data_IF_479741234270
#
_entry.id   IF_479741234270
#
_cell.length_a   1.000
_cell.length_b   1.000
_cell.length_c   1.000
_cell.angle_alpha   90.00
_cell.angle_beta   90.00
_cell.angle_gamma   90.00
#
_symmetry.space_group_name_H-M   'P 1'
#
loop_
_entity.id
_entity.type
_entity.pdbx_description
1 polymer ?
#
# COMPACT_ATOMS: atom_id res chain seq x y z
N UNK A 1 6.88 -21.55 0.65
CA UNK A 1 5.47 -21.91 0.47
C UNK A 1 4.74 -21.60 -0.73
N UNK A 2 3.57 -22.08 -0.92
CA UNK A 2 3.19 -21.63 -2.37
C UNK A 2 2.21 -20.03 -2.31
N UNK A 3 2.03 -19.37 -1.49
CA UNK A 3 2.16 -18.28 -0.97
C UNK A 3 2.87 -17.50 -1.63
N UNK A 4 4.27 -17.66 -0.76
CA UNK A 4 4.98 -16.75 -0.96
C UNK A 4 5.70 -17.01 -2.10
N UNK A 5 5.58 -17.74 -3.10
CA UNK A 5 6.14 -17.94 -4.19
C UNK A 5 5.59 -17.60 -5.43
N UNK A 6 3.69 -17.46 -4.92
CA UNK A 6 3.06 -16.42 -6.31
C UNK A 6 3.04 -15.33 -5.82
N UNK A 7 3.34 -14.00 -4.26
CA UNK A 7 3.46 -13.05 -4.12
C UNK A 7 5.14 -12.66 -5.23
N UNK A 8 6.34 -13.66 -4.86
CA UNK A 8 7.84 -13.27 -5.37
C UNK A 8 7.13 -12.97 -7.21
N UNK A 9 6.67 -13.64 -7.87
CA UNK A 9 6.48 -13.86 -8.79
C UNK A 9 5.32 -12.50 -9.23
N UNK A 10 4.55 -12.36 -8.70
CA UNK A 10 3.98 -10.69 -9.01
C UNK A 10 4.63 -9.41 -8.78
N UNK A 11 5.71 -9.52 -7.77
CA UNK A 11 6.42 -8.52 -7.87
C UNK A 11 7.59 -8.43 -8.74
N UNK A 12 7.69 -9.33 -8.96
CA UNK A 12 8.94 -9.91 -10.34
C UNK A 12 7.78 -9.39 -11.87
N UNK A 13 6.75 -9.40 -12.16
CA UNK A 13 6.46 -8.58 -12.87
C UNK A 13 5.68 -7.06 -12.51
N UNK A 14 5.47 -6.56 -11.61
CA UNK A 14 5.21 -5.49 -10.99
C UNK A 14 6.18 -4.65 -11.70
N UNK A 15 5.58 -3.34 -12.57
CA UNK A 15 6.56 -1.93 -12.60
C UNK A 15 6.29 -1.10 -11.49
N UNK A 16 7.16 0.19 -11.12
CA UNK A 16 7.48 1.06 -10.87
C UNK A 16 8.16 0.92 -9.35
N UNK A 17 7.24 1.21 -8.43
CA UNK A 17 8.08 1.46 -6.85
C UNK A 17 7.01 0.40 -6.16
N UNK A 18 7.05 -0.74 -5.56
CA UNK A 18 6.24 -0.85 -4.36
C UNK A 18 6.84 -1.07 -3.12
N UNK A 19 5.53 -0.38 -2.38
CA UNK A 19 5.49 -0.25 -1.33
C UNK A 19 4.20 -1.45 0.01
N UNK A 20 5.00 -1.50 0.78
CA UNK A 20 3.77 -2.06 1.81
C UNK A 20 3.39 -1.14 2.56
N UNK A 21 2.07 -0.93 2.50
CA UNK A 21 1.48 -0.10 3.46
C UNK A 21 0.99 -1.20 4.58
N UNK A 22 0.53 -0.43 5.86
CA UNK A 22 0.20 -0.91 7.34
C UNK A 22 -0.72 0.08 7.61
N UNK A 23 -2.28 -0.20 7.62
CA UNK A 23 -3.05 0.61 8.56
C UNK A 23 -3.37 -0.10 9.97
N UNK A 24 -3.78 0.92 10.80
CA UNK A 24 -3.97 0.48 11.83
C UNK A 24 -5.61 1.45 12.80
N UNK A 25 -6.39 0.94 13.23
CA UNK A 25 -7.53 1.47 13.59
C UNK A 25 -8.08 2.01 12.67
N UNK A 26 -9.13 3.27 12.61
CA UNK A 26 -9.73 3.87 12.16
C UNK A 26 -9.02 4.13 10.61
N UNK A 27 -7.63 4.19 10.09
CA UNK A 27 -7.23 4.38 9.00
C UNK A 27 -7.46 3.37 8.50
N UNK A 28 -7.60 1.64 8.81
CA UNK A 28 -7.49 1.38 7.71
C UNK A 28 -9.14 1.11 7.15
N UNK A 29 -10.26 2.06 7.34
CA UNK A 29 -11.52 2.23 6.85
C UNK A 29 -11.30 3.34 5.89
N UNK A 30 -10.32 4.01 5.94
CA UNK A 30 -10.64 5.99 5.34
C UNK A 30 -10.16 5.27 4.02
N UNK A 31 -10.95 6.22 3.08
CA UNK A 31 -10.78 5.73 1.83
C UNK A 31 -9.75 6.97 1.41
N UNK A 32 -8.47 6.42 1.45
CA UNK A 32 -6.86 7.41 1.39
C UNK A 32 -6.49 7.06 0.21
N UNK A 33 -6.22 5.83 -0.30
CA UNK A 33 -5.70 5.65 -1.71
C UNK A 33 -5.92 6.54 -2.91
N UNK A 34 -7.36 6.53 -3.19
CA UNK A 34 -8.00 7.50 -4.31
C UNK A 34 -7.73 8.88 -3.98
N UNK A 35 -7.27 9.53 -2.91
CA UNK A 35 -6.75 10.75 -2.65
C UNK A 35 -5.70 10.91 -2.64
N UNK A 36 -4.73 10.13 -2.25
CA UNK A 36 -3.01 10.17 -2.36
C UNK A 36 -3.06 9.80 -4.15
N UNK A 37 -3.84 9.14 -5.13
CA UNK A 37 -3.69 9.26 -6.29
C UNK A 37 -3.97 10.45 -6.98
N UNK A 38 -5.10 11.10 -6.65
CA UNK A 38 -5.30 12.58 -7.01
C UNK A 38 -4.30 13.54 -6.53
N UNK A 39 -3.67 13.57 -5.37
CA UNK A 39 -2.66 14.44 -4.89
C UNK A 39 -1.73 14.23 -5.57
N UNK A 40 -0.76 13.35 -6.16
CA UNK A 40 0.44 12.68 -6.38
C UNK A 40 0.56 12.35 -8.19
N UNK A 41 -0.56 11.80 -8.85
CA UNK A 41 -0.75 11.80 -10.24
C UNK A 41 -0.02 10.34 -9.93
N UNK A 42 0.11 9.11 -8.85
CA UNK A 42 0.45 7.83 -9.15
C UNK A 42 -0.77 7.02 -9.74
N UNK A 43 0.04 6.19 -10.32
CA UNK A 43 -1.41 5.14 -10.81
C UNK A 43 -0.89 3.70 -9.65
N UNK A 44 -2.35 3.25 -8.99
CA UNK A 44 -1.56 2.46 -7.95
C UNK A 44 -1.88 0.50 -8.37
N UNK A 45 -1.80 0.06 -8.70
CA UNK A 45 -1.84 -1.47 -8.67
C UNK A 45 -1.93 -2.67 -7.30
N UNK A 46 -2.72 -3.28 -7.05
CA UNK A 46 -2.43 -4.01 -5.51
C UNK A 46 -2.18 -5.16 -6.31
N UNK A 47 -1.19 -5.86 -5.57
CA UNK A 47 -0.42 -7.08 -5.36
C UNK A 47 -0.85 -7.99 -4.34
N UNK A 48 -0.89 -7.48 -3.21
CA UNK A 48 -1.68 -8.03 -2.36
C UNK A 48 -2.23 -7.25 -1.33
N UNK A 49 -3.39 -8.22 -0.43
CA UNK A 49 -3.58 -6.78 0.89
C UNK A 49 -4.48 -7.82 1.22
N UNK A 50 -4.54 -7.68 2.40
CA UNK A 50 -5.78 -8.12 3.84
C UNK A 50 -5.99 -7.18 5.22
N UNK A 51 -7.02 -7.64 5.69
CA UNK A 51 -7.54 -7.21 6.80
C UNK A 51 -7.84 -7.55 8.04
N UNK A 52 -7.11 -7.96 9.07
CA UNK A 52 -7.25 -8.85 10.28
C UNK A 52 -7.60 -7.94 11.30
N UNK A 53 -8.13 -8.74 12.71
CA UNK A 53 -8.29 -7.95 13.76
C UNK A 53 -7.24 -8.33 14.52
N UNK A 54 -7.47 -7.41 15.81
CA UNK A 54 -6.16 -7.84 16.83
C UNK A 54 -7.23 -7.39 18.02
N UNK A 55 -7.38 -7.97 18.79
CA UNK A 55 -8.21 -7.59 19.86
C UNK A 55 -9.33 -6.07 19.66
N UNK A 56 -9.66 -6.83 18.49
CA UNK A 56 -10.93 -6.19 18.30
C UNK A 56 -10.70 -4.30 17.28
N UNK A 57 -8.92 -4.60 17.06
CA UNK A 57 -8.98 -3.76 16.38
C UNK A 57 -8.24 -3.98 14.90
N UNK A 58 -9.29 -3.29 13.84
CA UNK A 58 -8.75 -3.49 12.31
C UNK A 58 -7.07 -2.99 12.03
N UNK A 59 -6.81 -4.38 11.50
CA UNK A 59 -5.05 -4.44 11.15
C UNK A 59 -4.94 -4.39 9.99
N UNK A 60 -4.89 -3.20 8.66
CA UNK A 60 -4.85 -3.70 7.55
C UNK A 60 -3.79 -3.72 6.89
N UNK A 61 -3.30 -4.60 5.86
CA UNK A 61 -1.70 -4.45 5.41
C UNK A 61 -2.19 -4.57 3.48
N UNK A 62 -1.66 -3.96 3.22
CA UNK A 62 -1.49 -4.02 1.07
C UNK A 62 -0.09 -3.69 0.94
N UNK A 63 0.50 -4.48 -0.54
CA UNK A 63 1.79 -4.10 -1.02
C UNK A 63 0.69 -3.81 -2.69
N UNK A 64 1.35 -2.93 -2.65
CA UNK A 64 1.22 -1.73 -4.17
C UNK A 64 2.03 -1.60 -4.89
N UNK A 65 1.68 -2.02 -6.12
CA UNK A 65 3.32 -1.06 -7.03
C UNK A 65 2.74 0.52 -7.43
N UNK A 66 3.40 1.42 -8.02
CA UNK A 66 3.34 2.73 -7.78
C UNK A 66 3.73 3.20 -9.03
N UNK A 67 3.28 3.72 -10.23
CA UNK A 67 3.61 4.07 -11.29
C UNK A 67 3.38 5.58 -12.27
N UNK A 68 4.08 5.95 -12.49
CA UNK A 68 4.29 7.66 -13.05
C UNK A 68 3.79 8.59 -11.41
N UNK A 69 3.53 9.79 -11.63
CA UNK A 69 3.44 10.94 -10.76
C UNK A 69 4.44 11.15 -9.65
N UNK A 70 4.51 11.79 -8.30
CA UNK A 70 5.35 12.07 -7.52
C UNK A 70 5.46 11.13 -7.09
N UNK A 71 6.15 10.44 -6.59
CA UNK A 71 6.37 9.26 -5.24
C UNK A 71 6.56 10.06 -3.97
N UNK A 72 7.07 10.91 -4.16
CA UNK A 72 7.35 11.52 -2.97
C UNK A 72 6.17 12.09 -2.57
N UNK A 73 5.54 12.89 -3.24
CA UNK A 73 4.15 13.25 -2.56
C UNK A 73 3.23 12.35 -1.96
N UNK A 74 3.04 11.17 -2.62
CA UNK A 74 2.59 10.29 -2.37
C UNK A 74 2.98 9.64 -1.13
N UNK A 75 3.86 9.73 -0.36
CA UNK A 75 4.52 8.93 0.24
C UNK A 75 4.32 9.88 1.76
N UNK A 76 4.82 11.45 1.59
CA UNK A 76 3.70 12.28 2.39
C UNK A 76 2.22 12.23 2.58
N UNK A 77 1.93 12.42 1.54
CA UNK A 77 0.76 12.29 1.75
C UNK A 77 -0.01 10.74 2.83
N UNK A 78 0.68 9.98 2.53
CA UNK A 78 0.24 8.39 3.37
C UNK A 78 0.88 8.55 4.67
N UNK A 79 2.32 9.40 4.68
CA UNK A 79 2.45 9.68 6.23
C UNK A 79 1.69 10.35 7.40
N UNK A 80 1.49 11.22 6.42
CA UNK A 80 0.34 12.32 6.91
C UNK A 80 -1.16 12.04 7.53
N UNK A 81 -1.48 11.10 6.80
CA UNK A 81 -2.65 9.85 7.16
C UNK A 81 -2.53 9.15 8.41
N UNK A 82 -1.12 9.16 8.46
CA UNK A 82 -0.63 7.64 9.55
C UNK A 82 -0.75 6.39 9.26
N UNK A 83 -0.46 5.80 7.91
CA UNK A 83 -0.12 4.82 7.44
C UNK A 83 1.16 4.56 7.44
N UNK A 84 1.26 3.30 7.87
CA UNK A 84 3.16 3.57 8.19
C UNK A 84 3.26 2.29 6.61
N UNK A 85 4.68 3.05 5.98
CA UNK A 85 4.99 3.00 4.52
C UNK A 85 6.09 2.31 4.49
N UNK A 86 6.70 1.10 3.99
CA UNK A 86 7.65 0.62 3.79
C UNK A 86 8.00 0.48 2.49
N UNK A 87 9.45 0.37 2.06
CA UNK A 87 9.60 0.65 0.47
C UNK A 87 10.20 -0.38 0.50
N UNK A 88 9.80 -1.52 -0.32
CA UNK A 88 9.68 -3.01 -0.67
C UNK A 88 10.80 -3.23 -1.62
N UNK A 89 10.35 -2.41 -3.05
CA UNK A 89 11.50 -2.12 -4.56
C UNK A 89 11.49 -0.83 -4.95
#
# INVERSE_FOLDING_TARGET
>A
NVDRDELQEDLQKAEGRILRLTFKGESTYKPLLGSVARESGVDFSILSGRIDHIKDTPYGQLTLSLVGGDLEVAMKALEAAEVHVEVVR
#
